data_IF_478672072451
#
_entry.id   IF_478672072451
#
_cell.length_a   1.000
_cell.length_b   1.000
_cell.length_c   1.000
_cell.angle_alpha   90.00
_cell.angle_beta   90.00
_cell.angle_gamma   90.00
#
_symmetry.space_group_name_H-M   'P 1'
#
loop_
_entity.id
_entity.type
_entity.pdbx_description
1 polymer ?
#
# COMPACT_ATOMS: atom_id res chain seq x y z
N UNK A 1 -64.47 3.63 -26.73
CA UNK A 1 -63.25 3.75 -27.43
C UNK A 1 -62.52 4.74 -26.72
N UNK A 2 -63.27 5.93 -26.53
CA UNK A 2 -62.46 7.45 -25.94
C UNK A 2 -62.23 6.81 -24.32
N UNK A 3 -62.46 5.92 -23.57
CA UNK A 3 -61.62 5.93 -22.42
C UNK A 3 -60.40 5.17 -22.73
N UNK A 4 -59.81 4.31 -23.82
CA UNK A 4 -58.59 3.58 -24.13
C UNK A 4 -57.85 4.27 -24.32
N UNK A 5 -57.76 5.28 -25.66
CA UNK A 5 -56.97 6.93 -25.70
C UNK A 5 -56.34 7.38 -24.62
N UNK A 6 -57.06 7.78 -23.76
CA UNK A 6 -57.30 8.79 -22.30
C UNK A 6 -55.83 8.03 -21.35
N UNK A 7 -56.15 6.45 -21.16
CA UNK A 7 -55.33 5.48 -20.62
C UNK A 7 -53.86 5.69 -21.29
N UNK A 8 -53.70 5.53 -22.88
CA UNK A 8 -52.90 5.41 -23.30
C UNK A 8 -51.73 6.65 -23.21
N UNK A 9 -52.45 7.80 -23.17
CA UNK A 9 -51.95 9.08 -22.73
C UNK A 9 -51.59 9.11 -21.43
N UNK A 10 -52.40 8.64 -20.59
CA UNK A 10 -51.87 8.48 -18.72
C UNK A 10 -50.31 8.27 -19.20
N UNK A 11 -50.60 6.93 -19.62
CA UNK A 11 -49.33 5.55 -19.33
C UNK A 11 -48.24 6.43 -20.33
N UNK A 12 -48.22 6.95 -21.42
CA UNK A 12 -47.33 7.81 -22.13
C UNK A 12 -46.53 8.93 -21.09
N UNK A 13 -47.71 9.86 -20.58
CA UNK A 13 -47.59 11.27 -19.86
C UNK A 13 -46.33 10.75 -18.11
N UNK A 14 -46.57 9.35 -17.64
CA UNK A 14 -46.22 8.61 -16.48
C UNK A 14 -45.07 8.19 -16.74
N UNK A 15 -44.51 7.79 -18.15
CA UNK A 15 -43.31 6.79 -18.77
C UNK A 15 -42.02 8.45 -19.04
N UNK A 16 -42.84 9.10 -19.25
CA UNK A 16 -41.92 10.77 -19.58
C UNK A 16 -41.75 11.16 -18.86
N UNK A 17 -42.85 11.76 -18.10
CA UNK A 17 -42.07 12.69 -16.80
C UNK A 17 -41.16 11.63 -15.99
N UNK A 18 -41.11 10.37 -15.52
CA UNK A 18 -40.24 9.51 -14.92
C UNK A 18 -39.05 9.80 -15.52
N UNK A 19 -38.41 9.41 -16.84
CA UNK A 19 -37.77 9.25 -17.59
C UNK A 19 -37.28 10.76 -17.33
N UNK A 20 -37.53 12.14 -17.84
CA UNK A 20 -37.30 13.35 -17.30
C UNK A 20 -36.83 13.82 -16.00
N UNK A 21 -37.47 13.11 -14.82
CA UNK A 21 -37.10 13.64 -13.57
C UNK A 21 -35.69 12.47 -13.07
N UNK A 22 -35.68 11.29 -13.90
CA UNK A 22 -34.38 10.43 -14.04
C UNK A 22 -33.05 11.14 -14.49
N UNK A 23 -33.73 11.72 -15.34
CA UNK A 23 -32.70 12.60 -16.29
C UNK A 23 -32.39 13.79 -15.36
N UNK A 24 -32.94 14.57 -14.83
CA UNK A 24 -32.88 15.99 -13.72
C UNK A 24 -31.95 15.31 -12.80
N UNK A 25 -32.57 14.10 -12.35
CA UNK A 25 -31.66 13.68 -10.94
C UNK A 25 -30.23 13.38 -11.31
N UNK A 26 -30.02 12.89 -12.20
CA UNK A 26 -29.23 12.33 -12.69
C UNK A 26 -27.89 13.23 -13.10
N UNK A 27 -27.90 14.26 -13.67
CA UNK A 27 -27.66 15.44 -14.07
C UNK A 27 -26.87 16.13 -12.67
N UNK A 28 -28.00 16.43 -11.81
CA UNK A 28 -28.03 16.98 -10.61
C UNK A 28 -26.68 16.21 -9.56
N UNK A 29 -27.09 15.03 -10.14
CA UNK A 29 -26.21 13.77 -9.29
C UNK A 29 -24.68 14.14 -9.66
N UNK A 30 -24.01 14.26 -11.18
CA UNK A 30 -22.99 14.33 -11.73
C UNK A 30 -22.13 15.90 -11.57
N UNK A 31 -23.28 16.95 -11.41
CA UNK A 31 -22.42 17.79 -11.18
C UNK A 31 -22.44 18.30 -9.49
N UNK A 32 -23.30 17.45 -8.92
CA UNK A 32 -22.61 17.32 -7.42
C UNK A 32 -21.00 16.78 -7.09
N UNK A 33 -20.56 15.83 -8.12
CA UNK A 33 -19.61 15.11 -8.01
C UNK A 33 -18.20 15.86 -8.77
N UNK A 34 -18.14 17.14 -8.58
CA UNK A 34 -16.87 18.08 -9.06
C UNK A 34 -17.25 18.53 -7.59
N UNK A 35 -16.04 18.02 -6.51
CA UNK A 35 -15.53 18.45 -6.07
C UNK A 35 -14.15 18.74 -6.63
N UNK A 36 -13.89 19.76 -6.83
CA UNK A 36 -12.60 20.26 -7.29
C UNK A 36 -11.27 19.80 -6.76
N UNK A 37 -11.01 18.97 -6.69
CA UNK A 37 -9.53 17.91 -6.31
C UNK A 37 -8.52 18.83 -6.37
N UNK A 38 -7.97 19.70 -5.22
CA UNK A 38 -7.04 20.83 -5.69
C UNK A 38 -5.47 19.54 -5.35
N UNK A 39 -4.58 19.73 -6.68
CA UNK A 39 -3.40 18.88 -6.31
C UNK A 39 -2.54 19.61 -4.91
N UNK A 40 -2.10 18.79 -4.36
CA UNK A 40 -1.20 19.63 -3.14
C UNK A 40 0.34 19.28 -3.26
N UNK A 41 0.40 18.64 -4.66
CA UNK A 41 1.88 18.57 -4.81
C UNK A 41 2.13 16.98 -5.69
N UNK A 42 3.65 16.78 -5.78
CA UNK A 42 3.46 15.64 -6.37
C UNK A 42 4.91 14.71 -5.84
N UNK A 43 4.99 13.32 -5.92
CA UNK A 43 5.52 11.81 -4.95
C UNK A 43 7.01 12.21 -5.76
N UNK A 44 8.05 12.87 -5.36
CA UNK A 44 9.33 13.26 -5.57
C UNK A 44 10.13 11.57 -5.47
N UNK A 45 10.37 11.04 -4.52
CA UNK A 45 10.69 9.73 -4.41
C UNK A 45 10.24 8.90 -3.50
N UNK A 46 10.55 7.28 -4.07
CA UNK A 46 9.78 6.48 -2.94
C UNK A 46 11.07 5.35 -2.22
N UNK A 47 10.63 5.03 -0.89
CA UNK A 47 11.67 4.47 -0.21
C UNK A 47 10.81 3.28 0.06
N UNK A 48 11.64 2.37 0.51
CA UNK A 48 11.29 0.58 1.52
C UNK A 48 12.32 0.30 1.95
N UNK A 49 12.14 0.28 3.29
CA UNK A 49 13.09 -0.15 4.23
C UNK A 49 12.72 -1.81 4.78
N UNK A 50 13.71 -2.66 4.39
CA UNK A 50 13.29 -4.16 4.20
C UNK A 50 13.38 -4.90 5.96
N UNK A 51 14.35 -3.99 6.69
CA UNK A 51 14.76 -4.18 8.02
C UNK A 51 14.74 -2.62 8.63
N UNK A 52 13.98 -2.34 9.75
CA UNK A 52 13.29 -1.43 10.63
C UNK A 52 15.13 -0.87 10.94
N UNK A 53 14.71 0.47 10.70
CA UNK A 53 15.69 1.58 11.28
C UNK A 53 17.46 1.48 10.36
N UNK A 54 17.42 0.39 9.35
CA UNK A 54 18.24 0.37 8.15
C UNK A 54 17.97 1.15 7.24
N UNK A 55 19.01 1.18 6.46
CA UNK A 55 19.11 2.09 5.00
C UNK A 55 17.65 1.59 4.16
N UNK A 56 17.20 3.00 3.82
CA UNK A 56 16.16 2.58 2.95
C UNK A 56 16.73 2.37 0.97
N UNK A 57 15.72 1.69 0.58
CA UNK A 57 15.74 1.25 -0.46
C UNK A 57 15.28 2.23 -1.88
N UNK A 58 15.99 3.11 -2.53
CA UNK A 58 14.88 4.10 -3.11
C UNK A 58 14.63 3.05 -4.50
N UNK A 59 13.17 3.16 -5.08
CA UNK A 59 12.46 2.47 -5.75
C UNK A 59 11.58 3.32 -6.77
N UNK A 60 11.36 3.35 -7.85
CA UNK A 60 10.37 3.57 -9.07
C UNK A 60 8.81 4.21 -8.78
N UNK A 61 8.57 2.41 -8.39
CA UNK A 61 7.17 2.66 -7.64
C UNK A 61 7.20 1.14 -6.62
N UNK A 62 5.85 1.48 -5.83
CA UNK A 62 5.74 0.06 -4.65
C UNK A 62 4.33 -0.17 -4.93
N UNK A 63 3.81 -1.49 -4.55
CA UNK A 63 2.64 -1.53 -4.46
C UNK A 63 2.15 -1.03 -2.87
N UNK A 64 0.91 -0.79 -2.61
CA UNK A 64 0.45 -0.13 -1.60
C UNK A 64 -0.51 -1.59 -1.00
N UNK A 65 0.13 -2.41 -0.31
CA UNK A 65 -0.45 -3.63 0.09
C UNK A 65 -0.90 -3.15 1.46
N UNK A 66 -2.05 -3.85 2.19
CA UNK A 66 -2.64 -3.67 2.92
C UNK A 66 -1.55 -3.55 4.97
N UNK A 67 -0.57 -3.82 4.52
CA UNK A 67 0.78 -3.76 5.69
C UNK A 67 2.15 -2.82 5.23
N UNK A 68 1.79 -2.77 4.12
CA UNK A 68 2.56 -1.07 3.63
C UNK A 68 3.14 -1.52 2.34
N UNK A 69 3.86 -0.58 2.08
CA UNK A 69 4.70 -0.28 1.10
C UNK A 69 5.53 -1.89 0.79
N UNK A 70 5.55 -2.19 -0.35
CA UNK A 70 6.26 -3.75 -1.38
C UNK A 70 6.61 -3.12 -2.89
N UNK A 71 8.11 -3.83 -3.01
CA UNK A 71 8.87 -3.31 -4.16
C UNK A 71 9.58 -4.80 -4.19
N UNK A 72 8.91 -5.71 -5.22
CA UNK A 72 9.18 -6.94 -5.25
C UNK A 72 9.25 -8.06 -4.03
N UNK A 73 10.37 -8.63 -3.22
CA UNK A 73 10.31 -9.13 -2.62
C UNK A 73 10.88 -8.34 -1.11
N UNK A 74 10.95 -6.76 -1.09
CA UNK A 74 10.89 -6.01 -0.56
C UNK A 74 9.96 -5.43 0.09
N UNK A 75 9.10 -6.14 1.78
CA UNK A 75 8.13 -5.10 1.90
C UNK A 75 8.88 -4.25 3.29
N UNK A 76 7.81 -3.25 3.35
CA UNK A 76 8.36 -2.48 4.28
C UNK A 76 8.29 -2.77 5.92
N UNK A 77 9.67 -2.95 6.36
CA UNK A 77 9.85 -3.17 8.13
C UNK A 77 9.43 -4.19 8.23
N UNK A 78 9.25 -5.31 7.26
CA UNK A 78 9.06 -6.70 7.13
C UNK A 78 10.08 -7.94 8.46
N UNK A 79 11.52 -7.07 8.59
CA UNK A 79 12.61 -7.90 9.45
C UNK A 79 12.71 -6.42 10.58
N UNK A 80 13.02 -6.76 11.56
CA UNK A 80 14.01 -5.97 12.62
C UNK A 80 15.07 -6.85 13.42
N UNK A 81 16.10 -6.14 13.80
CA UNK A 81 17.44 -6.45 14.16
C UNK A 81 17.02 -6.44 16.02
N UNK A 82 17.25 -7.86 16.66
CA UNK A 82 17.24 -7.96 18.11
C UNK A 82 18.55 -8.68 18.32
N UNK A 83 19.01 -8.00 19.55
CA UNK A 83 19.73 -8.83 20.30
C UNK A 83 19.43 -10.48 20.91
N UNK A 84 20.40 -11.33 20.79
CA UNK A 84 19.60 -12.89 20.40
C UNK A 84 20.02 -13.55 21.39
N UNK A 85 19.89 -12.42 23.11
CA UNK A 85 20.11 -13.37 23.95
C UNK A 85 19.17 -12.53 24.97
N UNK A 86 19.34 -11.39 24.75
CA UNK A 86 17.73 -10.54 25.71
C UNK A 86 16.92 -10.33 25.03
N UNK A 87 16.59 -10.43 23.36
CA UNK A 87 15.51 -10.22 22.83
C UNK A 87 15.13 -9.09 22.29
N UNK A 88 15.85 -8.12 23.08
CA UNK A 88 15.71 -7.03 23.37
C UNK A 88 15.88 -5.83 21.76
N UNK A 89 14.93 -4.96 21.20
CA UNK A 89 15.35 -4.27 20.12
C UNK A 89 16.25 -3.64 20.00
N UNK A 90 17.00 -3.78 18.85
CA UNK A 90 17.99 -2.34 18.35
C UNK A 90 17.05 -1.60 17.68
N UNK A 91 16.75 -0.76 17.49
CA UNK A 91 16.57 0.52 16.67
C UNK A 91 17.59 1.91 15.95
N UNK A 92 17.83 2.66 15.25
CA UNK A 92 18.61 3.96 15.30
C UNK A 92 18.45 5.07 16.10
N UNK A 93 17.50 4.54 17.15
CA UNK A 93 17.51 5.40 18.39
C UNK A 93 18.91 5.17 19.16
N UNK A 94 19.13 3.56 19.21
CA UNK A 94 19.70 3.22 20.07
C UNK A 94 21.07 3.02 19.85
N UNK A 95 21.30 2.95 18.61
CA UNK A 95 22.19 2.47 17.07
C UNK A 95 22.01 3.19 15.92
N UNK A 96 22.42 4.65 15.90
CA UNK A 96 22.59 5.49 14.80
C UNK A 96 22.90 4.78 13.68
N UNK A 97 24.20 3.95 13.79
CA UNK A 97 25.05 3.39 12.81
C UNK A 97 24.10 2.20 11.39
N UNK A 98 22.97 1.99 12.42
CA UNK A 98 22.23 1.36 11.63
C UNK A 98 21.44 1.74 10.49
N UNK A 99 21.39 3.32 10.00
CA UNK A 99 20.55 3.89 8.82
C UNK A 99 22.34 3.97 8.12
N UNK A 100 23.02 3.14 8.04
CA UNK A 100 23.91 3.05 7.10
C UNK A 100 24.22 1.79 6.24
N UNK A 101 23.50 0.67 7.18
CA UNK A 101 23.01 -0.42 6.77
C UNK A 101 22.10 -1.23 5.73
N UNK A 102 22.61 -1.32 4.39
CA UNK A 102 22.50 -1.68 3.34
C UNK A 102 21.65 -3.12 3.60
N UNK A 103 20.26 -3.08 3.23
CA UNK A 103 19.41 -4.52 3.68
C UNK A 103 18.95 -4.63 2.16
N UNK A 104 18.53 -5.33 1.51
CA UNK A 104 17.79 -6.24 -0.04
C UNK A 104 17.94 -7.52 0.45
N UNK A 105 16.11 -7.62 0.40
CA UNK A 105 15.47 -8.88 -0.02
C UNK A 105 16.09 -9.48 -1.57
N UNK A 106 16.10 -10.29 -2.07
CA UNK A 106 16.37 -11.19 -3.47
C UNK A 106 16.51 -12.98 -3.09
N UNK A 107 15.96 -13.82 -3.47
CA UNK A 107 15.63 -14.99 -4.15
C UNK A 107 15.73 -15.48 -2.74
N UNK A 108 14.41 -15.26 -2.47
CA UNK A 108 13.82 -15.50 -0.87
C UNK A 108 15.51 -15.09 0.28
N UNK A 109 16.46 -14.78 -0.02
CA UNK A 109 17.43 -13.97 0.62
C UNK A 109 17.56 -13.23 1.41
N UNK A 110 17.76 -12.44 2.92
CA UNK A 110 17.82 -11.15 3.12
C UNK A 110 19.43 -10.89 2.99
N UNK A 111 19.92 -9.97 2.01
CA UNK A 111 21.09 -9.67 2.19
C UNK A 111 21.63 -8.21 3.33
N UNK A 112 22.59 -8.19 4.41
CA UNK A 112 22.79 -7.19 5.24
C UNK A 112 24.36 -6.88 4.66
N UNK A 113 24.22 -5.91 4.48
CA UNK A 113 25.86 -4.72 3.94
C UNK A 113 26.18 -4.24 5.15
N UNK A 114 27.25 -3.72 5.74
CA UNK A 114 27.83 -2.84 6.22
C UNK A 114 28.49 -1.77 5.65
N UNK A 115 28.61 -0.51 5.82
CA UNK A 115 29.35 0.49 4.88
C UNK A 115 30.62 0.30 4.24
N UNK A 116 31.14 -0.85 5.59
CA UNK A 116 32.72 -0.79 5.53
C UNK A 116 33.07 -2.51 4.48
N UNK A 117 31.75 -2.99 3.80
CA UNK A 117 31.71 -4.10 2.55
C UNK A 117 31.59 -5.48 3.21
N UNK A 118 31.35 -5.54 5.07
CA UNK A 118 30.86 -6.21 5.59
C UNK A 118 29.73 -7.39 5.31
N UNK A 119 29.56 -8.13 4.63
CA UNK A 119 27.61 -8.76 4.49
C UNK A 119 27.56 -10.35 4.93
N UNK A 120 26.58 -10.46 5.33
CA UNK A 120 25.53 -11.48 6.17
C UNK A 120 24.45 -11.96 5.08
N UNK A 121 24.18 -12.92 4.65
CA UNK A 121 23.14 -13.57 3.91
C UNK A 121 22.14 -14.31 4.82
N UNK A 122 20.92 -14.58 4.61
CA UNK A 122 19.84 -14.87 5.23
C UNK A 122 19.01 -15.73 4.80
N UNK A 123 19.08 -16.94 4.39
CA UNK A 123 18.14 -18.01 3.81
C UNK A 123 16.61 -17.86 4.69
N UNK A 124 15.29 -17.09 3.83
CA UNK A 124 14.16 -17.02 4.35
C UNK A 124 13.46 -17.84 4.85
N UNK A 125 13.53 -19.01 3.82
CA UNK A 125 13.10 -20.58 3.61
C UNK A 125 13.64 -21.29 4.67
N UNK A 126 14.88 -21.29 4.37
CA UNK A 126 15.56 -21.95 5.62
C UNK A 126 15.01 -21.54 6.97
N UNK A 127 15.32 -20.66 7.18
CA UNK A 127 14.60 -20.33 8.82
C UNK A 127 13.15 -20.82 9.00
N UNK A 128 12.20 -20.28 8.33
CA UNK A 128 11.12 -20.63 8.20
C UNK A 128 10.89 -22.65 8.32
N UNK A 129 11.90 -23.08 7.83
CA UNK A 129 11.38 -24.76 7.83
C UNK A 129 11.92 -25.10 8.79
N UNK A 130 12.98 -24.52 9.49
CA UNK A 130 13.99 -24.82 11.08
C UNK A 130 13.38 -24.46 12.15
N UNK A 131 11.84 -23.89 11.84
CA UNK A 131 10.77 -23.07 12.88
C UNK A 131 11.41 -22.15 14.15
N UNK A 132 12.81 -21.25 13.52
CA UNK A 132 13.04 -20.59 14.09
C UNK A 132 12.86 -19.04 14.14
N UNK A 133 11.57 -18.94 13.95
CA UNK A 133 10.80 -17.74 13.63
C UNK A 133 10.46 -17.07 14.96
N UNK A 134 11.05 -15.64 14.99
CA UNK A 134 11.16 -14.77 16.42
C UNK A 134 9.85 -13.75 15.88
N UNK A 135 8.62 -13.55 16.11
CA UNK A 135 7.68 -12.40 16.35
C UNK A 135 8.39 -11.52 17.13
N UNK A 136 8.71 -9.94 16.79
CA UNK A 136 8.33 -9.12 17.87
C UNK A 136 7.29 -9.01 18.37
N UNK A 137 7.53 -9.41 19.90
CA UNK A 137 6.58 -8.84 20.67
C UNK A 137 6.94 -7.26 21.36
#
# INVERSE_FOLDING_TARGET
MVMWEEKKFLIGAGVGASILVYYVIRRLRENSKNNDLIPIGTVKELYVYPVKSCKGISVFSFYCHPLGPVSGENFDRFFIVIDGKTGRFYTARQKPVMVTIECKVSDNTLLVRTKEGNSVTVDIDSVRKNNCLRTAM
#
